data_IF_567699641246
#
_entry.id   IF_567699641246
#
_cell.length_a   1.000
_cell.length_b   1.000
_cell.length_c   1.000
_cell.angle_alpha   90.00
_cell.angle_beta   90.00
_cell.angle_gamma   90.00
#
_symmetry.space_group_name_H-M   'P 1'
#
loop_
_entity.id
_entity.type
_entity.pdbx_description
1 polymer ?
#
# COMPACT_ATOMS: atom_id res chain seq x y z
N UNK A 1 -9.79 -15.12 -8.89
CA UNK A 1 -8.29 -15.18 -8.92
C UNK A 1 -8.07 -14.20 -8.09
N UNK A 2 -7.08 -14.02 -7.17
CA UNK A 2 -6.33 -12.74 -6.39
C UNK A 2 -5.47 -12.05 -7.61
N UNK A 3 -5.30 -10.86 -7.53
CA UNK A 3 -4.40 -10.08 -8.49
C UNK A 3 -3.17 -9.34 -7.67
N UNK A 4 -2.27 -10.07 -8.01
CA UNK A 4 -0.77 -9.99 -6.96
C UNK A 4 -0.41 -8.66 -7.81
N UNK A 5 0.62 -7.55 -6.68
CA UNK A 5 1.64 -6.66 -7.61
C UNK A 5 2.88 -7.29 -6.85
N UNK A 6 4.21 -6.51 -7.91
CA UNK A 6 5.43 -7.03 -6.86
C UNK A 6 5.79 -5.54 -6.41
N UNK A 7 6.39 -5.04 -5.11
CA UNK A 7 6.80 -3.81 -4.90
C UNK A 7 8.63 -3.92 -5.23
N UNK A 8 8.59 -3.31 -6.33
CA UNK A 8 9.91 -3.24 -7.26
C UNK A 8 11.24 -2.86 -6.05
N UNK A 9 11.37 -2.28 -4.95
CA UNK A 9 12.03 -1.50 -4.30
C UNK A 9 12.63 -2.20 -3.40
N UNK A 10 11.51 -3.89 -3.05
CA UNK A 10 11.88 -4.62 -1.36
C UNK A 10 12.55 -5.84 -2.37
N UNK A 11 11.78 -5.97 -3.56
CA UNK A 11 12.02 -7.56 -4.09
C UNK A 11 13.53 -7.48 -5.17
N UNK A 12 13.51 -6.29 -5.83
CA UNK A 12 14.86 -6.35 -6.61
C UNK A 12 15.39 -5.11 -6.57
N UNK A 13 16.73 -5.36 -6.77
CA UNK A 13 18.13 -4.49 -6.66
C UNK A 13 18.62 -4.19 -8.32
N UNK A 14 19.27 -3.08 -8.63
CA UNK A 14 19.49 -2.38 -10.08
C UNK A 14 18.55 -1.38 -10.53
N UNK A 15 18.38 -1.38 -11.80
CA UNK A 15 18.16 -0.12 -12.55
C UNK A 15 16.41 -0.63 -12.44
N UNK A 16 15.59 0.31 -12.43
CA UNK A 16 13.87 0.52 -12.38
C UNK A 16 13.63 -0.27 -13.61
N UNK A 17 14.16 -0.05 -14.84
CA UNK A 17 13.40 -0.90 -16.14
C UNK A 17 14.16 -2.57 -16.00
N UNK A 18 14.76 -2.79 -15.24
CA UNK A 18 15.54 -4.29 -14.92
C UNK A 18 14.97 -4.97 -13.63
N UNK A 19 14.26 -3.53 -13.08
CA UNK A 19 13.27 -4.58 -11.71
C UNK A 19 11.90 -5.05 -12.52
N UNK A 20 11.12 -3.72 -13.19
CA UNK A 20 9.81 -4.42 -14.46
C UNK A 20 10.43 -5.39 -15.24
N UNK A 21 11.20 -5.26 -15.96
CA UNK A 21 11.90 -6.53 -16.79
C UNK A 21 11.33 -7.83 -16.37
N UNK A 22 11.74 -8.19 -14.53
CA UNK A 22 12.01 -9.23 -13.73
C UNK A 22 10.36 -9.48 -13.56
N UNK A 23 9.69 -8.33 -12.91
CA UNK A 23 7.98 -9.18 -12.60
C UNK A 23 7.77 -9.62 -13.75
N UNK A 24 7.79 -9.15 -15.04
CA UNK A 24 7.28 -10.16 -16.15
C UNK A 24 7.50 -10.76 -16.33
N UNK A 25 8.99 -11.22 -16.06
CA UNK A 25 9.46 -12.48 -16.28
C UNK A 25 8.96 -13.67 -15.03
N UNK A 26 8.81 -13.14 -14.53
CA UNK A 26 8.40 -14.20 -13.24
C UNK A 26 7.10 -14.32 -13.22
N UNK A 27 6.24 -13.87 -14.27
CA UNK A 27 4.80 -13.88 -14.49
C UNK A 27 3.51 -13.37 -13.77
N UNK A 28 3.94 -12.07 -12.98
CA UNK A 28 2.87 -11.31 -12.54
C UNK A 28 2.45 -10.45 -13.71
N UNK A 29 1.32 -9.84 -13.48
CA UNK A 29 0.86 -8.69 -14.49
C UNK A 29 1.11 -6.90 -13.90
N UNK A 30 1.34 -7.38 -12.58
CA UNK A 30 1.36 -5.56 -11.97
C UNK A 30 2.58 -5.44 -10.98
N UNK A 31 2.92 -4.06 -10.96
CA UNK A 31 4.08 -3.86 -10.23
C UNK A 31 3.44 -2.33 -9.13
N UNK A 32 4.16 -2.15 -8.12
CA UNK A 32 4.09 -1.40 -7.43
C UNK A 32 5.57 -0.59 -6.85
N UNK A 33 5.51 0.46 -6.56
CA UNK A 33 6.73 1.46 -6.33
C UNK A 33 6.56 2.17 -4.88
N UNK A 34 7.82 2.86 -4.23
CA UNK A 34 7.77 3.64 -3.82
C UNK A 34 7.23 4.81 -3.90
N UNK A 35 8.12 6.57 -3.79
CA UNK A 35 7.58 7.34 -4.28
C UNK A 35 8.18 7.53 -5.21
N UNK A 36 7.87 8.62 -6.34
CA UNK A 36 7.61 8.66 -7.90
C UNK A 36 8.71 9.81 -8.26
N UNK A 37 9.16 10.73 -7.51
CA UNK A 37 9.90 12.22 -7.46
C UNK A 37 11.30 12.06 -8.12
N UNK A 38 11.82 10.81 -7.74
CA UNK A 38 13.11 10.38 -8.13
C UNK A 38 13.54 9.92 -9.34
N UNK A 39 12.43 9.25 -9.82
CA UNK A 39 11.96 8.15 -11.01
C UNK A 39 12.10 9.04 -12.29
N UNK A 40 12.53 8.18 -13.30
CA UNK A 40 12.04 7.94 -15.07
C UNK A 40 10.56 8.19 -15.19
N UNK A 41 9.72 8.63 -14.81
CA UNK A 41 8.09 8.08 -14.97
C UNK A 41 8.09 7.86 -16.41
N UNK A 42 8.63 8.32 -17.51
CA UNK A 42 8.39 8.06 -18.80
C UNK A 42 8.80 7.15 -18.96
N UNK A 43 10.42 6.21 -18.96
CA UNK A 43 10.88 5.43 -19.00
C UNK A 43 10.09 4.12 -18.31
N UNK A 44 9.59 4.11 -16.97
CA UNK A 44 8.33 3.17 -16.28
C UNK A 44 7.19 3.43 -17.67
N UNK A 45 6.46 4.16 -17.58
CA UNK A 45 5.92 3.56 -18.73
C UNK A 45 5.78 3.20 -20.08
N UNK A 46 6.59 3.58 -20.47
CA UNK A 46 7.44 2.95 -21.57
C UNK A 46 7.13 1.50 -21.71
N UNK A 47 8.37 1.13 -20.46
CA UNK A 47 8.35 -0.18 -20.20
C UNK A 47 7.06 -1.19 -19.75
N UNK A 48 6.48 -0.23 -18.94
CA UNK A 48 5.28 -1.33 -18.65
C UNK A 48 4.13 -1.60 -20.02
N UNK A 49 4.16 -0.63 -20.55
CA UNK A 49 3.19 -0.71 -22.06
C UNK A 49 3.75 -1.75 -22.52
N UNK A 50 4.78 -1.50 -23.34
CA UNK A 50 6.16 -2.97 -23.78
C UNK A 50 5.61 -4.00 -23.25
N UNK A 51 6.00 -4.43 -22.09
CA UNK A 51 5.43 -6.07 -21.10
C UNK A 51 3.90 -5.99 -20.30
N UNK A 52 2.97 -5.08 -21.24
CA UNK A 52 1.67 -5.12 -20.91
C UNK A 52 1.46 -5.89 -19.42
N UNK A 53 1.96 -4.67 -18.55
CA UNK A 53 2.29 -4.90 -17.11
C UNK A 53 1.51 -3.44 -16.88
N UNK A 54 0.69 -3.77 -15.44
CA UNK A 54 -0.09 -2.89 -14.37
C UNK A 54 0.88 -1.96 -13.72
N UNK A 55 0.42 -0.70 -13.12
CA UNK A 55 0.86 -0.38 -12.35
C UNK A 55 -0.03 -0.04 -11.06
N UNK A 56 0.30 -1.15 -9.58
CA UNK A 56 -0.76 -1.41 -8.76
C UNK A 56 -0.93 -0.21 -8.11
N UNK A 57 -0.01 0.51 -7.12
CA UNK A 57 -0.12 1.48 -6.66
C UNK A 57 1.56 2.25 -6.38
N UNK A 58 1.51 3.44 -6.09
CA UNK A 58 2.85 4.00 -5.30
C UNK A 58 2.71 5.26 -4.20
N UNK A 59 3.64 5.28 -3.24
CA UNK A 59 3.39 6.61 -2.66
C UNK A 59 3.02 7.96 -2.95
N UNK A 60 1.95 8.60 -2.40
CA UNK A 60 1.83 9.64 -2.78
C UNK A 60 2.40 10.99 -2.46
N UNK A 61 3.05 12.47 -3.09
CA UNK A 61 4.04 13.05 -2.28
C UNK A 61 3.04 14.01 -1.31
N UNK A 62 3.18 14.05 0.14
CA UNK A 62 2.52 14.39 0.66
C UNK A 62 2.72 15.91 1.28
N UNK A 63 3.95 16.09 0.73
CA UNK A 63 5.26 17.59 1.32
C UNK A 63 5.65 17.94 2.48
N UNK A 64 5.02 16.68 3.35
CA UNK A 64 5.18 16.47 4.81
C UNK A 64 4.33 15.29 5.79
N UNK A 65 4.40 15.22 6.99
CA UNK A 65 3.37 14.64 7.43
C UNK A 65 1.96 14.91 7.74
N UNK A 66 1.41 14.17 7.40
CA UNK A 66 -0.28 14.54 7.32
C UNK A 66 -0.48 15.13 9.06
N UNK A 67 -0.01 14.06 10.43
CA UNK A 67 -0.11 14.34 11.74
C UNK A 67 0.48 16.01 11.58
N UNK A 68 0.93 16.93 10.94
CA UNK A 68 1.04 18.52 10.96
C UNK A 68 0.14 19.10 9.79
N UNK A 69 -0.90 19.91 10.35
CA UNK A 69 -1.45 20.46 9.95
C UNK A 69 -0.74 22.25 9.06
N UNK A 70 0.46 22.41 9.70
CA UNK A 70 1.47 23.45 9.00
C UNK A 70 1.38 22.60 7.31
N UNK A 71 1.46 21.40 6.97
CA UNK A 71 1.31 20.68 5.84
C UNK A 71 0.26 20.72 4.99
N UNK A 72 -0.62 21.08 5.23
CA UNK A 72 -1.85 21.03 4.49
C UNK A 72 -1.81 21.11 3.08
N UNK A 73 -0.83 22.76 3.23
CA UNK A 73 -1.13 23.00 1.36
C UNK A 73 -0.18 22.50 0.80
N UNK A 74 0.97 22.08 1.36
CA UNK A 74 2.06 21.02 0.55
C UNK A 74 1.29 19.76 0.12
N UNK A 75 0.65 18.99 0.80
CA UNK A 75 -0.29 18.13 0.95
C UNK A 75 -1.08 17.94 -0.40
N UNK A 76 -1.90 19.23 -0.35
CA UNK A 76 -3.15 19.58 -1.62
C UNK A 76 -2.17 19.51 -2.68
N UNK A 77 -1.09 20.14 -2.94
CA UNK A 77 0.29 20.40 -4.13
C UNK A 77 0.57 18.96 -4.05
N UNK A 78 0.86 18.46 -3.60
CA UNK A 78 1.84 17.36 -3.79
C UNK A 78 0.79 15.65 -3.92
N UNK A 79 -0.31 16.03 -3.33
CA UNK A 79 -1.31 15.37 -4.15
C UNK A 79 -2.30 15.42 -5.65
N UNK A 80 -2.01 16.82 -5.42
CA UNK A 80 -2.43 17.08 -7.37
C UNK A 80 -1.21 16.39 -8.50
N UNK A 81 0.21 16.83 -7.97
CA UNK A 81 1.23 16.21 -8.55
C UNK A 81 0.88 14.84 -8.58
N UNK A 82 0.95 14.11 -7.74
CA UNK A 82 0.38 12.47 -7.56
C UNK A 82 -0.17 12.41 -8.42
N UNK A 83 -1.59 12.41 -8.60
CA UNK A 83 -2.48 12.30 -9.16
C UNK A 83 -2.27 12.48 -11.07
N UNK A 84 -1.68 13.59 -11.47
CA UNK A 84 -1.26 13.41 -12.71
C UNK A 84 -0.02 12.17 -13.07
N UNK A 85 0.49 12.35 -12.11
CA UNK A 85 1.34 10.79 -12.36
C UNK A 85 0.53 9.61 -12.41
N UNK A 86 -0.09 9.30 -11.24
CA UNK A 86 -1.02 8.15 -11.64
C UNK A 86 -2.05 8.18 -13.14
N UNK A 87 -2.08 9.17 -13.46
CA UNK A 87 -3.26 8.88 -14.67
C UNK A 87 -2.11 8.77 -15.52
N UNK A 88 -0.79 9.52 -15.68
CA UNK A 88 0.08 8.87 -16.82
C UNK A 88 0.34 7.14 -17.13
N UNK A 89 0.17 6.77 -15.37
CA UNK A 89 0.54 5.38 -15.53
C UNK A 89 -0.72 3.94 -16.01
N UNK A 90 -1.68 5.08 -15.35
CA UNK A 90 -3.09 4.46 -15.47
C UNK A 90 -3.26 3.73 -14.45
N UNK A 91 -2.47 4.03 -13.19
CA UNK A 91 -2.86 3.89 -11.63
C UNK A 91 -3.77 4.53 -11.26
N UNK A 92 -4.57 3.47 -10.35
CA UNK A 92 -5.64 4.12 -9.43
C UNK A 92 -5.64 4.21 -7.90
N UNK A 93 -4.38 3.61 -7.85
CA UNK A 93 -4.28 3.74 -6.43
C UNK A 93 -3.38 4.38 -5.49
N UNK A 94 -3.00 4.97 -4.74
CA UNK A 94 -2.09 5.92 -4.05
C UNK A 94 -1.95 5.58 -2.91
N UNK A 95 -0.69 5.47 -1.83
CA UNK A 95 -0.38 5.16 -0.80
C UNK A 95 -0.03 6.12 -0.02
N UNK A 96 -1.06 6.44 1.13
CA UNK A 96 -0.74 7.78 1.67
C UNK A 96 -0.25 7.32 3.56
N UNK A 97 1.02 8.09 4.12
CA UNK A 97 1.30 7.99 5.43
C UNK A 97 1.31 8.83 6.50
N UNK A 98 0.98 8.88 7.84
CA UNK A 98 0.74 9.70 8.78
C UNK A 98 1.93 10.31 9.13
N UNK A 99 3.02 9.97 9.18
CA UNK A 99 3.99 10.38 9.77
C UNK A 99 4.15 10.02 11.23
N UNK A 100 5.14 10.30 12.26
CA UNK A 100 5.57 10.12 13.13
C UNK A 100 4.85 10.85 14.17
N UNK A 101 4.59 10.96 15.40
CA UNK A 101 4.37 11.27 16.53
C UNK A 101 4.59 12.61 16.76
N UNK A 102 3.96 13.76 16.93
CA UNK A 102 4.22 15.07 17.33
C UNK A 102 4.93 15.04 18.46
N UNK A 103 5.35 15.31 19.42
CA UNK A 103 5.53 15.42 20.65
C UNK A 103 5.13 16.83 21.36
N UNK A 104 4.15 16.40 22.06
CA UNK A 104 3.65 17.92 23.21
C UNK A 104 2.28 18.09 21.99
N UNK A 105 1.77 17.43 21.00
CA UNK A 105 0.57 17.43 20.46
C UNK A 105 -0.06 16.53 21.16
N UNK A 106 -1.28 16.83 21.03
CA UNK A 106 -2.01 15.70 21.75
C UNK A 106 -2.65 15.05 20.36
N UNK A 107 -2.63 13.38 21.19
CA UNK A 107 -3.21 12.44 19.74
C UNK A 107 -4.37 12.89 19.26
N UNK A 108 -5.19 13.78 19.59
CA UNK A 108 -7.08 13.74 19.22
C UNK A 108 -6.50 14.83 18.33
N UNK A 109 -5.68 16.27 17.95
CA UNK A 109 -5.44 17.38 17.59
C UNK A 109 -4.34 16.57 15.90
N UNK A 110 -3.32 15.51 16.04
CA UNK A 110 -3.02 14.80 15.09
C UNK A 110 -4.07 14.37 14.82
N UNK A 111 -5.04 13.22 15.22
CA UNK A 111 -6.16 12.55 14.82
C UNK A 111 -6.10 13.53 13.52
N UNK A 112 -7.15 14.39 14.13
CA UNK A 112 -8.00 15.68 13.20
C UNK A 112 -7.25 16.36 12.30
N UNK A 113 -5.86 16.13 12.83
CA UNK A 113 -5.05 16.72 11.43
C UNK A 113 -4.94 15.75 10.25
N UNK A 114 -4.79 14.60 10.64
CA UNK A 114 -4.70 13.59 9.26
C UNK A 114 -6.70 13.57 8.56
N UNK A 115 -7.80 13.63 9.62
CA UNK A 115 -8.59 13.61 8.98
C UNK A 115 -9.12 14.65 7.98
N UNK A 116 -8.57 16.43 8.05
CA UNK A 116 -8.80 17.44 7.95
C UNK A 116 -8.14 17.22 6.83
N UNK A 117 -6.74 16.43 6.63
CA UNK A 117 -5.58 16.57 5.34
C UNK A 117 -6.16 15.60 4.15
N UNK A 118 -7.19 14.36 4.66
CA UNK A 118 -7.72 13.63 3.70
C UNK A 118 -8.76 14.25 3.47
N UNK A 119 -9.83 14.57 3.69
CA UNK A 119 -10.85 15.32 3.50
C UNK A 119 -10.27 16.47 2.54
N UNK A 120 -9.38 17.34 2.67
CA UNK A 120 -9.17 18.12 1.80
C UNK A 120 -8.51 17.58 0.39
N UNK A 121 -7.94 16.75 0.55
CA UNK A 121 -7.51 15.90 -0.88
C UNK A 121 -8.60 15.65 -1.43
N UNK A 122 -9.57 14.75 -0.93
CA UNK A 122 -10.42 13.24 -1.21
C UNK A 122 -11.74 13.76 -2.65
N UNK A 123 -11.75 15.42 -3.01
CA UNK A 123 -12.48 15.73 -4.18
C UNK A 123 -11.52 15.57 -5.45
N UNK A 124 -9.78 15.88 -5.32
CA UNK A 124 -8.74 15.62 -6.32
C UNK A 124 -8.85 14.57 -6.80
N UNK A 125 -8.65 13.33 -5.83
CA UNK A 125 -8.72 12.34 -6.31
C UNK A 125 -10.10 11.85 -6.74
N UNK A 126 -11.53 12.08 -6.21
CA UNK A 126 -12.51 11.48 -6.66
C UNK A 126 -12.73 12.03 -8.44
N UNK A 127 -12.17 13.14 -8.31
CA UNK A 127 -12.48 13.55 -9.71
C UNK A 127 -11.63 12.82 -10.85
N UNK A 128 -10.02 12.70 -10.39
CA UNK A 128 -9.16 12.35 -10.90
C UNK A 128 -9.70 10.41 -10.90
N UNK A 129 -10.31 9.85 -10.21
CA UNK A 129 -11.11 8.53 -10.18
C UNK A 129 -9.63 7.53 -10.29
N UNK A 130 -9.16 8.13 -8.83
CA UNK A 130 -8.06 7.46 -7.95
C UNK A 130 -8.81 7.53 -6.35
N UNK A 131 -7.84 6.24 -5.87
CA UNK A 131 -8.22 6.03 -4.35
C UNK A 131 -6.96 6.16 -3.55
N UNK A 132 -7.12 7.13 -2.52
CA UNK A 132 -5.90 7.09 -1.78
C UNK A 132 -6.23 5.88 -0.49
N UNK A 133 -4.83 5.44 -0.12
CA UNK A 133 -4.78 4.06 0.65
C UNK A 133 -4.34 4.54 1.86
N UNK A 134 -4.40 4.59 3.49
CA UNK A 134 -4.02 5.48 4.29
C UNK A 134 -3.30 4.17 5.14
N UNK A 135 -2.22 3.93 5.13
CA UNK A 135 -1.35 3.18 6.06
C UNK A 135 -0.88 3.26 6.97
N UNK A 136 -1.44 2.13 7.92
CA UNK A 136 -0.85 1.88 9.42
C UNK A 136 0.04 1.21 9.34
N UNK A 137 1.37 1.43 10.16
CA UNK A 137 2.32 0.85 10.08
C UNK A 137 2.81 0.25 11.47
N UNK A 138 3.73 -0.85 11.72
CA UNK A 138 3.87 -1.63 12.89
C UNK A 138 5.33 -0.09 13.48
N UNK A 139 4.61 0.00 14.97
CA UNK A 139 5.85 0.49 15.90
C UNK A 139 6.54 -0.22 16.41
N UNK A 140 6.68 -1.72 16.62
CA UNK A 140 7.20 -2.46 17.60
C UNK A 140 8.80 -3.06 16.93
N UNK A 141 8.55 -3.53 15.78
CA UNK A 141 9.77 -3.75 14.77
C UNK A 141 10.56 -2.17 13.82
N UNK A 142 9.51 -1.93 12.97
CA UNK A 142 9.97 -1.19 11.80
C UNK A 142 10.05 0.57 12.22
N UNK A 143 8.83 0.62 12.19
CA UNK A 143 8.60 2.51 12.59
C UNK A 143 8.63 3.14 13.75
N UNK A 144 9.42 2.65 14.85
CA UNK A 144 8.91 3.47 15.82
C UNK A 144 8.71 4.74 15.63
N UNK A 145 7.63 5.22 16.72
CA UNK A 145 7.23 6.44 17.04
C UNK A 145 6.47 7.04 15.91
N UNK A 146 5.96 6.12 14.84
CA UNK A 146 4.93 6.29 13.49
C UNK A 146 3.55 6.58 14.69
N UNK A 147 2.72 7.93 13.64
CA UNK A 147 1.57 7.90 14.10
C UNK A 147 0.42 6.77 14.24
N UNK A 148 0.42 6.42 13.04
CA UNK A 148 -1.24 5.10 12.86
C UNK A 148 -0.60 4.16 12.91
N UNK A 149 -0.45 3.25 14.06
CA UNK A 149 -0.32 1.51 13.52
C UNK A 149 -1.40 0.50 14.18
N UNK A 150 -2.68 1.29 14.79
CA UNK A 150 -3.83 1.02 14.96
C UNK A 150 -4.99 0.51 13.30
N UNK A 151 -5.09 -0.68 12.86
CA UNK A 151 -6.14 -0.83 11.87
C UNK A 151 -7.29 -0.23 12.30
N UNK A 152 -8.10 -0.26 13.46
CA UNK A 152 -9.12 -0.02 14.33
C UNK A 152 -9.04 1.66 14.13
N UNK A 153 -8.24 2.60 14.08
CA UNK A 153 -7.89 3.54 14.08
C UNK A 153 -7.98 4.24 12.58
N UNK A 154 -7.38 3.72 11.83
CA UNK A 154 -7.18 3.56 10.22
C UNK A 154 -8.74 3.16 9.77
N UNK A 155 -9.82 2.16 10.32
CA UNK A 155 -10.79 3.00 9.30
C UNK A 155 -11.69 3.95 10.51
N UNK A 156 -11.72 4.23 11.66
CA UNK A 156 -12.22 5.04 12.24
C UNK A 156 -11.82 6.43 10.94
N UNK A 157 -11.02 6.84 10.75
CA UNK A 157 -10.37 7.95 9.71
C UNK A 157 -10.60 7.73 8.59
N UNK A 158 -10.79 6.70 7.99
CA UNK A 158 -11.95 6.58 6.72
C UNK A 158 -13.51 6.42 7.02
N UNK A 159 -14.14 6.36 7.88
CA UNK A 159 -14.81 6.80 7.81
C UNK A 159 -15.46 8.06 8.57
N UNK A 160 -14.45 8.84 8.94
CA UNK A 160 -14.46 10.20 9.23
C UNK A 160 -14.45 11.00 7.95
N UNK A 161 -13.64 10.67 7.07
CA UNK A 161 -13.46 11.20 5.96
C UNK A 161 -14.54 11.20 4.83
N UNK A 162 -15.09 10.12 5.05
CA UNK A 162 -16.32 9.65 4.27
C UNK A 162 -16.53 9.88 2.76
N UNK A 163 -15.30 9.52 2.27
CA UNK A 163 -15.06 9.39 0.49
C UNK A 163 -14.80 8.38 0.26
N UNK A 164 -15.61 7.84 -1.28
CA UNK A 164 -15.27 6.69 -1.32
C UNK A 164 -14.11 6.31 -2.26
N UNK A 165 -13.15 7.37 -2.00
CA UNK A 165 -11.70 7.38 -2.73
C UNK A 165 -11.14 7.70 -2.21
N UNK A 166 -11.48 7.67 -0.62
CA UNK A 166 -10.16 6.65 0.84
C UNK A 166 -10.75 6.46 1.47
N UNK A 167 -9.50 5.00 1.36
CA UNK A 167 -9.46 3.62 2.03
C UNK A 167 -8.01 3.49 3.10
N UNK A 168 -8.46 2.33 2.97
CA UNK A 168 -7.45 1.52 4.43
C UNK A 168 -6.23 0.56 3.37
N UNK A 169 -4.72 0.87 3.22
CA UNK A 169 -4.67 -0.11 2.87
C UNK A 169 -3.92 -1.13 4.29
N UNK A 170 -4.58 -2.55 4.25
CA UNK A 170 -3.99 -2.97 5.17
C UNK A 170 -2.78 -4.21 5.00
N UNK A 171 -1.69 -3.49 5.18
CA UNK A 171 -0.70 -4.05 5.84
C UNK A 171 -0.26 -5.17 6.54
N UNK A 172 -0.70 -7.15 5.67
CA UNK A 172 -1.18 -8.26 7.16
C UNK A 172 0.10 -7.99 7.92
N UNK A 173 1.29 -7.94 7.37
CA UNK A 173 2.56 -7.79 8.37
C UNK A 173 2.94 -6.70 9.54
N UNK A 174 2.25 -5.62 8.93
CA UNK A 174 2.21 -5.04 10.36
C UNK A 174 1.39 -5.02 10.98
N UNK A 175 -0.31 -5.02 10.70
CA UNK A 175 -1.19 -5.69 11.31
C UNK A 175 -1.00 -6.98 12.23
N UNK A 176 0.04 -7.65 11.75
CA UNK A 176 -0.28 -9.03 12.22
C UNK A 176 0.85 -8.92 13.66
N UNK A 177 1.83 -7.66 13.36
CA UNK A 177 2.80 -7.32 14.53
C UNK A 177 1.96 -6.61 15.45
N UNK A 178 0.99 -5.96 15.53
CA UNK A 178 0.01 -5.04 16.04
C UNK A 178 -0.66 -5.77 16.82
N UNK A 179 -1.39 -5.98 15.99
CA UNK A 179 -3.48 -6.69 16.89
C UNK A 179 -3.21 -8.34 16.29
N UNK A 180 -2.89 -9.22 15.10
CA UNK A 180 -3.38 -9.96 15.06
C UNK A 180 -4.49 -9.73 14.65
N UNK A 181 -5.51 -11.33 14.88
CA UNK A 181 -6.97 -11.50 14.19
C UNK A 181 -6.86 -11.03 12.84
N UNK A 182 -6.46 -11.22 11.99
CA UNK A 182 -6.43 -10.71 10.07
C UNK A 182 -7.29 -11.19 9.66
N UNK A 183 -7.83 -12.26 9.89
CA UNK A 183 -9.46 -12.69 9.01
C UNK A 183 -10.35 -12.24 9.72
N UNK A 184 -10.40 -11.69 10.54
CA UNK A 184 -11.71 -11.70 11.23
C UNK A 184 -11.83 -9.83 10.77
N UNK A 185 -10.54 -9.06 11.04
CA UNK A 185 -10.33 -7.86 10.73
C UNK A 185 -10.69 -7.57 9.65
N UNK A 186 -9.71 -8.33 8.69
CA UNK A 186 -10.22 -7.90 6.96
C UNK A 186 -11.88 -8.14 6.40
N UNK A 187 -12.21 -9.62 6.83
CA UNK A 187 -13.68 -9.98 6.65
C UNK A 187 -14.72 -8.79 6.94
N UNK A 188 -14.76 -8.20 8.04
CA UNK A 188 -15.13 -7.23 8.83
C UNK A 188 -15.71 -6.01 8.29
N UNK A 189 -14.15 -5.67 7.54
CA UNK A 189 -14.05 -4.46 6.99
C UNK A 189 -13.79 -4.33 5.45
N UNK A 190 -13.44 -5.60 4.61
CA UNK A 190 -13.21 -5.35 3.41
C UNK A 190 -13.88 -3.63 2.57
N UNK A 191 -14.75 -3.67 2.59
CA UNK A 191 -15.16 -2.49 1.75
C UNK A 191 -14.28 -1.01 2.16
N UNK A 192 -13.51 -1.10 3.16
CA UNK A 192 -12.81 -0.07 3.28
C UNK A 192 -11.72 -0.10 2.86
N UNK A 193 -11.48 -1.61 2.66
CA UNK A 193 -9.62 -2.17 2.25
C UNK A 193 -9.74 -1.63 0.47
N UNK A 194 -8.44 -0.82 0.09
CA UNK A 194 -8.26 -0.51 -1.15
C UNK A 194 -7.61 -1.06 -1.68
N UNK A 195 -6.20 -1.37 -0.96
CA UNK A 195 -5.03 -2.31 -1.46
C UNK A 195 -4.71 -2.86 0.02
N UNK A 196 -3.32 -4.24 -0.23
CA UNK A 196 -3.16 -5.15 0.64
C UNK A 196 -1.07 -5.22 0.14
N UNK A 197 -0.99 -4.95 1.68
CA UNK A 197 0.38 -5.45 1.26
C UNK A 197 0.98 -6.65 2.13
N UNK A 198 1.63 -7.28 2.01
CA UNK A 198 1.78 -9.04 2.09
C UNK A 198 3.32 -9.38 2.49
N UNK A 199 3.87 -9.55 3.49
CA UNK A 199 5.04 -10.18 4.37
C UNK A 199 4.55 -11.49 5.45
N UNK A 200 5.93 -12.46 5.79
CA UNK A 200 5.27 -12.82 6.46
C UNK A 200 6.21 -12.30 8.01
N UNK A 201 6.33 -13.13 9.12
CA UNK A 201 6.21 -12.75 10.24
C UNK A 201 6.92 -13.74 11.19
N UNK A 202 8.42 -13.77 11.49
CA UNK A 202 8.76 -12.63 11.63
C UNK A 202 10.02 -12.45 10.35
N UNK A 203 10.97 -10.97 10.34
CA UNK A 203 11.71 -11.04 9.56
C UNK A 203 11.18 -9.88 7.82
N UNK A 204 10.18 -10.32 7.57
CA UNK A 204 9.30 -9.48 6.90
C UNK A 204 9.55 -10.04 5.33
N UNK A 205 9.72 -11.53 5.49
CA UNK A 205 10.14 -12.18 4.19
C UNK A 205 8.95 -13.02 3.72
N UNK A 206 9.16 -13.59 2.41
CA UNK A 206 7.86 -13.87 1.43
C UNK A 206 6.94 -14.72 2.30
N UNK A 207 5.31 -15.02 1.66
CA UNK A 207 4.37 -16.08 2.37
C UNK A 207 4.67 -17.00 2.33
N UNK A 208 4.72 -17.38 3.79
CA UNK A 208 5.16 -19.53 4.11
C UNK A 208 6.90 -19.44 4.67
N UNK A 209 7.10 -18.60 5.28
CA UNK A 209 8.53 -18.38 5.99
C UNK A 209 7.87 -18.35 7.31
N UNK A 210 6.94 -17.95 7.88
CA UNK A 210 7.01 -17.40 8.99
C UNK A 210 5.37 -18.09 9.68
N UNK A 211 4.78 -17.48 10.77
CA UNK A 211 3.89 -17.58 11.54
C UNK A 211 2.42 -17.53 10.88
N UNK A 212 2.54 -16.87 9.85
CA UNK A 212 0.98 -15.94 9.13
C UNK A 212 0.53 -17.17 7.65
N UNK A 213 -0.74 -17.62 8.29
CA UNK A 213 -1.48 -18.76 7.46
C UNK A 213 -1.76 -17.90 6.40
N UNK A 214 -0.91 -17.62 5.21
CA UNK A 214 -1.22 -16.94 3.98
C UNK A 214 -2.47 -17.90 3.02
N UNK A 215 -2.11 -19.22 3.22
CA UNK A 215 -3.82 -19.84 2.78
C UNK A 215 -4.74 -18.98 2.88
N UNK A 216 -4.92 -19.05 4.14
CA UNK A 216 -6.17 -19.02 5.10
C UNK A 216 -6.69 -17.43 4.83
N UNK A 217 -5.70 -17.02 4.95
CA UNK A 217 -5.64 -15.22 4.60
C UNK A 217 -6.54 -14.87 3.50
N UNK A 218 -5.24 -15.55 2.57
CA UNK A 218 -5.66 -15.19 0.96
C UNK A 218 -7.07 -15.57 0.39
N UNK A 219 -7.46 -17.08 0.94
CA UNK A 219 -8.82 -17.37 0.61
C UNK A 219 -10.06 -16.91 1.20
N UNK A 220 -9.90 -15.65 2.48
CA UNK A 220 -10.49 -15.24 3.42
C UNK A 220 -10.41 -14.13 2.59
N UNK A 221 -9.66 -13.36 2.29
CA UNK A 221 -9.67 -11.80 0.86
C UNK A 221 -10.52 -12.57 0.28
N UNK A 222 -10.46 -13.44 -0.96
CA UNK A 222 -10.84 -13.54 -2.19
C UNK A 222 -12.37 -14.42 -2.00
N UNK A 223 -12.67 -14.96 -0.78
CA UNK A 223 -14.29 -15.01 -0.28
C UNK A 223 -15.50 -13.49 -0.01
N UNK A 224 -14.70 -12.90 0.39
CA UNK A 224 -14.96 -11.51 0.71
C UNK A 224 -14.96 -10.76 -0.39
N UNK A 225 -14.88 -11.34 -1.55
CA UNK A 225 -15.23 -10.22 -2.91
C UNK A 225 -14.12 -9.52 -3.18
N UNK A 226 -12.89 -9.22 -2.37
CA UNK A 226 -12.04 -7.96 -2.89
C UNK A 226 -11.32 -8.28 -4.70
N UNK A 227 -11.21 -7.79 -5.28
CA UNK A 227 -11.21 -7.46 -6.83
C UNK A 227 -9.65 -6.66 -7.11
N UNK A 228 -9.19 -6.02 -5.74
CA UNK A 228 -7.99 -4.84 -5.97
C UNK A 228 -6.56 -6.08 -6.10
N UNK A 229 -5.52 -4.93 -6.10
CA UNK A 229 -4.16 -5.82 -5.86
C UNK A 229 -3.75 -5.96 -4.79
N UNK A 230 -2.92 -7.36 -4.51
CA UNK A 230 -2.56 -7.52 -3.08
C UNK A 230 -1.29 -7.13 -3.77
N UNK A 231 -0.18 -5.88 -2.85
CA UNK A 231 1.20 -6.22 -3.02
C UNK A 231 2.28 -6.62 -2.64
N UNK A 232 3.19 -7.48 -3.00
CA UNK A 232 4.21 -8.00 -2.35
C UNK A 232 5.34 -7.88 -2.10
N UNK A 233 5.24 -7.13 -0.67
CA UNK A 233 5.98 -6.50 0.18
C UNK A 233 7.28 -6.55 0.92
N UNK A 234 7.85 -7.56 0.44
CA UNK A 234 8.84 -8.73 1.28
C UNK A 234 10.23 -8.71 0.70
N UNK A 235 11.49 -8.68 1.79
CA UNK A 235 12.59 -8.93 1.35
C UNK A 235 12.70 -10.41 0.74
N UNK A 236 13.23 -11.05 -0.41
CA UNK A 236 13.31 -12.32 -0.42
C UNK A 236 14.19 -13.25 -0.10
N UNK A 237 14.20 -14.08 0.80
CA UNK A 237 15.07 -15.11 1.14
C UNK A 237 16.30 -15.86 0.25
N UNK A 238 15.56 -16.02 -0.74
CA UNK A 238 16.00 -16.61 -2.36
C UNK A 238 16.09 -15.65 -3.25
N UNK A 239 16.28 -16.04 -4.39
CA UNK A 239 15.93 -15.51 -6.12
C UNK A 239 15.17 -14.91 -5.84
N UNK A 240 14.34 -13.86 -6.13
CA UNK A 240 13.29 -12.90 -6.26
C UNK A 240 12.27 -13.60 -6.96
N UNK A 241 12.62 -13.86 -8.27
CA UNK A 241 11.29 -15.05 -9.10
C UNK A 241 10.88 -16.39 -8.64
N UNK A 242 11.71 -17.08 -8.09
CA UNK A 242 11.42 -17.92 -7.78
C UNK A 242 10.80 -18.01 -6.31
N UNK A 243 10.86 -17.18 -5.28
CA UNK A 243 9.54 -16.75 -3.67
C UNK A 243 8.59 -16.07 -4.48
N UNK A 244 8.41 -15.20 -5.75
CA UNK A 244 7.44 -14.83 -6.43
C UNK A 244 6.51 -15.99 -6.69
N UNK A 245 7.16 -16.75 -7.31
CA UNK A 245 6.20 -17.92 -7.78
C UNK A 245 5.63 -18.76 -6.86
N UNK A 246 6.58 -19.07 -5.74
CA UNK A 246 5.76 -19.68 -4.43
C UNK A 246 4.66 -19.25 -3.83
N UNK A 247 4.55 -18.07 -3.56
CA UNK A 247 3.44 -17.36 -3.51
C UNK A 247 2.24 -17.10 -4.11
N UNK A 248 2.64 -17.07 -5.47
CA UNK A 248 1.53 -17.19 -6.52
C UNK A 248 0.90 -18.49 -6.28
N UNK A 249 1.64 -19.59 -6.26
CA UNK A 249 1.11 -21.02 -6.25
C UNK A 249 0.02 -21.04 -5.18
N UNK A 250 0.63 -20.34 -3.56
CA UNK A 250 -0.32 -20.44 -2.47
C UNK A 250 -1.49 -19.60 -3.17
N UNK A 251 -1.68 -18.35 -3.52
CA UNK A 251 -2.64 -17.54 -3.92
C UNK A 251 -3.48 -18.22 -5.35
N UNK A 252 -3.48 -19.31 -5.66
CA UNK A 252 -3.55 -20.20 -6.91
C UNK A 252 -4.14 -21.24 -6.22
N UNK A 253 -3.85 -21.90 -5.32
CA UNK A 253 -4.46 -23.12 -4.66
C UNK A 253 -5.60 -23.06 -3.55
N UNK A 254 -6.34 -22.22 -3.43
CA UNK A 254 -7.65 -21.51 -3.09
C UNK A 254 -8.78 -22.70 -3.14
#
# INVERSE_FOLDING_TARGET
MLRLSACIESLFKGPYEERIRRVASAGLKAFEFWGWGDKDIDGIKRIKDELGLEVATFVCDTGGPLVDPANREKLIEGAKRSVEIAQKLDCKTLIVTTGNEIQGVSRNEQHESIVEGLKAVAPIVEEAGVTLVLEPLNTLVNHKGYYLWSSAEGFQIVDEVNSPNVKLLYDIYHQQIMEGNLIATITSNIGKIGHFHVADVPGRHEPGTGEINYRNVFKAIAEAGYDGFIGLEYWPTGEPEETLKEVMEIASSL
#
